data_IF_764523042917
#
_entry.id   IF_764523042917
#
_cell.length_a   1.000
_cell.length_b   1.000
_cell.length_c   1.000
_cell.angle_alpha   90.00
_cell.angle_beta   90.00
_cell.angle_gamma   90.00
#
_symmetry.space_group_name_H-M   'P 1'
#
loop_
_entity.id
_entity.type
_entity.pdbx_description
1 polymer ?
#
# COMPACT_ATOMS: atom_id res chain seq x y z
N UNK A 1 16.37 18.28 24.94
CA UNK A 1 15.65 16.53 24.65
C UNK A 1 15.64 16.16 23.63
N UNK A 2 16.06 15.27 23.58
CA UNK A 2 16.24 14.52 22.32
C UNK A 2 14.90 13.06 22.31
N UNK A 3 14.08 13.85 21.40
CA UNK A 3 13.07 13.14 20.84
C UNK A 3 13.64 12.00 20.05
N UNK A 4 12.46 10.52 21.13
CA UNK A 4 12.58 9.23 20.13
C UNK A 4 12.89 9.66 18.86
N UNK A 5 13.10 8.85 17.66
CA UNK A 5 12.47 8.91 16.32
C UNK A 5 11.23 7.70 15.69
N UNK A 6 10.50 8.49 15.34
CA UNK A 6 8.99 8.15 14.92
C UNK A 6 9.79 6.26 14.28
N UNK A 7 9.03 5.66 14.64
CA UNK A 7 8.87 4.16 14.61
C UNK A 7 7.32 3.64 13.34
N UNK A 8 7.04 3.99 14.05
CA UNK A 8 5.39 4.11 13.32
C UNK A 8 4.51 5.20 12.51
N UNK A 9 4.55 5.35 11.25
CA UNK A 9 3.91 6.44 10.83
C UNK A 9 2.01 5.68 10.02
N UNK A 10 0.94 6.07 10.29
CA UNK A 10 0.25 6.06 9.81
C UNK A 10 -0.62 7.47 9.24
N UNK A 11 -0.66 6.94 7.65
CA UNK A 11 -1.18 8.60 7.08
C UNK A 11 -2.10 8.28 6.31
N UNK A 12 -2.91 9.34 5.92
CA UNK A 12 -3.42 9.06 4.33
C UNK A 12 -2.96 9.70 3.36
N UNK A 13 -2.87 9.25 2.37
CA UNK A 13 -1.95 9.50 0.79
C UNK A 13 -1.51 10.87 0.59
N UNK A 14 -2.12 11.20 0.57
CA UNK A 14 -2.19 13.24 0.12
C UNK A 14 -1.83 13.83 0.58
N UNK A 15 -1.63 14.01 2.82
CA UNK A 15 -0.82 14.50 3.52
C UNK A 15 0.67 13.84 3.48
N UNK A 16 0.71 12.55 3.56
CA UNK A 16 1.80 12.13 3.46
C UNK A 16 2.47 12.63 1.80
N UNK A 17 2.21 12.14 1.05
CA UNK A 17 3.17 13.45 -0.31
C UNK A 17 3.54 14.11 0.42
N UNK A 18 2.21 15.20 0.30
CA UNK A 18 2.34 16.74 0.81
C UNK A 18 3.74 16.98 1.65
N UNK A 19 4.20 16.34 2.98
CA UNK A 19 5.03 16.30 3.98
C UNK A 19 6.48 15.53 3.44
N UNK A 20 6.44 14.43 2.37
CA UNK A 20 7.81 14.11 1.12
C UNK A 20 7.66 14.85 0.59
N UNK A 21 7.32 15.92 -0.41
CA UNK A 21 7.80 16.48 -0.93
C UNK A 21 7.74 18.00 -0.54
N UNK A 22 7.60 18.51 0.20
CA UNK A 22 7.53 19.72 0.68
C UNK A 22 8.19 20.42 2.50
N UNK A 23 8.27 19.34 3.38
CA UNK A 23 8.73 18.96 4.71
C UNK A 23 10.42 18.58 4.48
N UNK A 24 11.03 19.80 5.05
CA UNK A 24 12.53 18.91 5.34
C UNK A 24 13.01 17.82 5.92
N UNK A 25 13.89 17.19 5.40
CA UNK A 25 14.57 15.56 5.90
C UNK A 25 13.12 14.64 6.08
N UNK A 26 11.90 14.59 5.76
CA UNK A 26 10.73 13.82 5.96
C UNK A 26 11.44 12.83 4.60
N UNK A 27 11.34 13.04 3.03
CA UNK A 27 11.98 12.06 2.65
C UNK A 27 13.62 11.50 2.85
N UNK A 28 14.29 11.88 3.49
CA UNK A 28 15.34 11.15 3.71
C UNK A 28 14.83 10.41 4.85
N UNK A 29 14.37 10.79 5.99
CA UNK A 29 13.20 9.54 6.90
C UNK A 29 12.85 8.60 6.40
N UNK A 30 12.29 8.57 5.15
CA UNK A 30 11.30 7.57 4.57
C UNK A 30 12.10 6.23 4.09
N UNK A 31 13.31 6.92 3.88
CA UNK A 31 14.34 5.49 2.98
C UNK A 31 14.77 4.42 4.32
N UNK A 32 14.75 4.92 5.32
CA UNK A 32 14.30 3.79 6.07
C UNK A 32 13.59 3.05 6.53
N UNK A 33 12.92 3.01 5.82
CA UNK A 33 11.08 2.28 5.54
C UNK A 33 11.34 0.40 5.52
N UNK A 34 11.17 -0.15 6.50
CA UNK A 34 11.04 -2.07 6.36
C UNK A 34 9.88 -2.04 5.64
N UNK A 35 8.89 -1.59 6.54
CA UNK A 35 7.56 -2.43 6.18
C UNK A 35 6.57 -1.10 5.58
N UNK A 36 6.00 -1.69 3.95
CA UNK A 36 4.63 -0.89 4.06
C UNK A 36 3.51 -1.46 3.61
N UNK A 37 2.63 -0.80 4.11
CA UNK A 37 0.76 -0.95 4.36
C UNK A 37 0.18 -0.19 3.56
N UNK A 38 -0.21 -0.81 2.72
CA UNK A 38 -1.28 -0.30 1.53
C UNK A 38 -2.91 -1.04 2.57
N UNK A 39 -3.63 -0.28 3.16
CA UNK A 39 -4.81 -0.36 3.87
C UNK A 39 -6.20 0.06 2.68
N UNK A 40 -7.29 -1.04 2.36
CA UNK A 40 -8.06 -1.02 2.00
C UNK A 40 -8.09 0.25 0.58
N UNK A 41 -7.07 -0.54 -0.19
CA UNK A 41 -6.57 0.15 -1.41
C UNK A 41 -7.54 -0.28 -2.46
N UNK A 42 -8.63 -0.67 -2.83
CA UNK A 42 -9.31 -0.14 -3.66
C UNK A 42 -10.50 0.94 -3.32
N UNK A 43 -10.95 1.22 -1.94
CA UNK A 43 -10.72 2.62 -1.41
C UNK A 43 -10.25 3.53 -1.66
N UNK A 44 -8.90 3.64 -1.70
CA UNK A 44 -7.87 4.18 -1.92
C UNK A 44 -7.72 4.85 -3.20
N UNK A 45 -8.04 4.14 -4.62
CA UNK A 45 -8.03 4.21 -5.80
C UNK A 45 -9.36 5.17 -6.09
N UNK A 46 -10.86 4.31 -5.58
CA UNK A 46 -11.95 5.08 -5.53
C UNK A 46 -11.77 6.34 -5.73
N UNK A 47 -11.48 6.64 -4.09
CA UNK A 47 -10.95 8.45 -4.09
C UNK A 47 -9.87 8.70 -4.59
N UNK A 48 -9.12 8.65 -5.91
CA UNK A 48 -8.39 9.06 -6.60
C UNK A 48 -7.27 9.29 -6.33
N UNK A 49 -6.66 8.47 -5.35
CA UNK A 49 -4.83 8.47 -4.78
C UNK A 49 -4.08 7.86 -5.53
N UNK A 50 -4.53 7.22 -6.60
CA UNK A 50 -3.61 6.74 -7.69
C UNK A 50 -1.77 7.04 -7.91
N UNK A 51 -2.22 8.64 -8.14
CA UNK A 51 -0.73 9.03 -8.41
C UNK A 51 -0.15 9.85 -6.95
N UNK A 52 -1.00 9.54 -6.13
CA UNK A 52 0.02 10.14 -4.41
C UNK A 52 0.55 8.93 -4.12
N UNK A 53 -0.28 7.58 -4.47
CA UNK A 53 0.17 6.10 -3.78
C UNK A 53 1.33 5.86 -4.78
N UNK A 54 1.45 6.33 -6.03
CA UNK A 54 2.72 6.13 -6.66
C UNK A 54 4.04 6.87 -6.47
N UNK A 55 3.95 7.86 -6.34
CA UNK A 55 4.57 9.03 -5.89
C UNK A 55 5.46 8.63 -4.39
N UNK A 56 4.23 8.30 -3.45
CA UNK A 56 4.98 7.69 -2.35
C UNK A 56 5.69 6.64 -2.18
N UNK A 57 5.22 5.42 -3.11
CA UNK A 57 6.22 4.15 -3.39
C UNK A 57 7.25 4.67 -3.88
N UNK A 58 7.62 5.85 -4.95
CA UNK A 58 8.83 5.73 -5.48
C UNK A 58 10.08 6.62 -4.38
N UNK A 59 9.24 7.25 -2.61
CA UNK A 59 10.40 7.71 -1.97
C UNK A 59 11.11 6.70 -1.10
N UNK A 60 10.14 5.38 -1.13
CA UNK A 60 10.62 4.46 -0.63
C UNK A 60 11.58 3.00 -1.16
N UNK A 61 12.32 2.63 -0.34
CA UNK A 61 13.21 2.22 -1.29
C UNK A 61 12.99 0.62 -1.44
N UNK A 62 12.95 0.12 -2.92
CA UNK A 62 12.49 -1.21 -3.28
C UNK A 62 12.81 -2.30 -2.38
N UNK A 63 13.63 -2.63 -1.13
CA UNK A 63 14.34 -3.54 -0.08
C UNK A 63 13.20 -3.86 0.78
N UNK A 64 11.94 -3.09 1.08
CA UNK A 64 10.92 -3.41 1.87
C UNK A 64 10.27 -4.44 1.35
N UNK A 65 9.51 -4.94 2.99
CA UNK A 65 8.38 -5.40 2.49
C UNK A 65 7.07 -4.93 2.45
N UNK A 66 6.42 -5.39 1.23
CA UNK A 66 5.27 -4.81 1.25
C UNK A 66 3.73 -5.52 1.36
N UNK A 67 2.60 -5.32 2.24
CA UNK A 67 1.41 -5.84 2.11
C UNK A 67 0.39 -4.64 1.45
N UNK A 68 -0.27 -5.45 1.17
CA UNK A 68 -1.62 -4.79 0.05
C UNK A 68 -2.69 -5.34 1.21
N UNK A 69 -3.52 -4.69 1.36
CA UNK A 69 -4.91 -5.27 2.09
C UNK A 69 -6.09 -4.51 1.13
N UNK A 70 -6.90 -5.43 0.77
CA UNK A 70 -8.07 -4.90 0.25
C UNK A 70 -9.19 -5.96 -0.02
N UNK A 71 -10.72 -5.03 0.07
CA UNK A 71 -11.85 -6.19 -0.28
C UNK A 71 -12.21 -6.32 -1.15
N UNK A 72 -11.70 -6.01 -2.10
CA UNK A 72 -11.97 -6.39 -3.77
C UNK A 72 -10.65 -6.03 -4.40
N UNK A 73 -10.35 -6.50 -5.68
CA UNK A 73 -9.52 -6.47 -6.84
C UNK A 73 -9.87 -6.85 -8.04
N UNK A 74 -10.10 -5.32 -8.16
CA UNK A 74 -9.83 -4.45 -9.89
C UNK A 74 -8.50 -4.79 -10.38
N UNK A 75 -8.74 -4.38 -11.12
CA UNK A 75 -7.43 -4.27 -12.50
C UNK A 75 -6.78 -2.98 -12.00
N UNK A 76 -7.21 -1.85 -11.40
CA UNK A 76 -6.47 -0.79 -10.63
C UNK A 76 -5.63 -1.22 -9.32
N UNK A 77 -6.48 -1.88 -8.62
CA UNK A 77 -5.40 -2.93 -7.30
C UNK A 77 -4.33 -3.41 -7.66
N UNK A 78 -4.76 -4.50 -8.99
CA UNK A 78 -3.47 -5.69 -9.79
C UNK A 78 -2.51 -4.43 -10.54
N UNK A 79 -2.54 -3.09 -10.54
CA UNK A 79 -1.60 -2.23 -11.29
C UNK A 79 -0.54 -1.85 -10.15
N UNK A 80 -1.17 -1.73 -9.00
CA UNK A 80 -0.65 -0.83 -7.40
C UNK A 80 0.07 -2.37 -6.94
N UNK A 81 -0.61 -3.18 -7.01
CA UNK A 81 0.38 -4.46 -6.54
C UNK A 81 1.77 -5.04 -7.36
N UNK A 82 1.59 -4.93 -8.82
CA UNK A 82 2.91 -4.74 -9.73
C UNK A 82 3.87 -3.73 -9.23
N UNK A 83 3.71 -2.69 -9.04
CA UNK A 83 4.38 -1.27 -8.81
C UNK A 83 5.20 -1.31 -7.20
N UNK A 84 3.76 -1.57 -6.14
CA UNK A 84 4.44 -1.76 -5.12
C UNK A 84 5.33 -2.91 -4.33
N UNK A 85 4.80 -3.93 -5.06
CA UNK A 85 5.26 -5.71 -4.60
C UNK A 85 6.24 -6.25 -5.28
N UNK A 86 7.43 -7.12 -4.45
CA UNK A 86 7.89 -7.90 -5.04
C UNK A 86 7.08 -9.15 -5.85
N UNK A 87 7.96 -9.73 -7.27
CA UNK A 87 7.53 -10.44 -8.37
C UNK A 87 6.89 -11.83 -8.05
N UNK A 88 7.45 -11.95 -6.57
CA UNK A 88 7.38 -13.20 -5.99
C UNK A 88 6.22 -13.17 -4.70
N UNK A 89 5.64 -11.77 -4.85
CA UNK A 89 4.70 -12.21 -3.85
C UNK A 89 3.71 -12.98 -3.52
N UNK A 90 3.17 -13.42 -2.28
CA UNK A 90 2.40 -14.39 -2.25
C UNK A 90 0.69 -13.40 -2.08
N UNK A 91 -0.32 -14.36 -3.01
CA UNK A 91 -1.17 -13.89 -2.92
C UNK A 91 -2.89 -14.52 -2.28
N UNK A 92 -3.09 -13.82 -1.28
CA UNK A 92 -4.10 -14.55 -0.82
C UNK A 92 -5.24 -14.21 -0.86
N UNK A 93 -6.52 -15.40 -1.33
CA UNK A 93 -7.74 -14.57 -1.22
C UNK A 93 -8.59 -15.67 0.16
N UNK A 94 -8.94 -14.93 1.61
CA UNK A 94 -10.09 -15.55 2.10
C UNK A 94 -11.56 -15.96 1.49
N UNK A 95 -11.86 -15.59 0.17
CA UNK A 95 -12.93 -16.67 -0.36
C UNK A 95 -12.81 -17.66 -0.74
N UNK A 96 -12.67 -18.93 -0.01
CA UNK A 96 -13.01 -20.02 -0.43
C UNK A 96 -14.30 -19.75 -1.81
N UNK A 97 -13.79 -20.32 -2.95
CA UNK A 97 -14.47 -20.97 -3.79
C UNK A 97 -15.49 -21.89 -3.55
N UNK A 98 -16.64 -21.14 -3.58
CA UNK A 98 -17.72 -21.66 -3.50
C UNK A 98 -18.34 -22.87 -4.16
N UNK A 99 -18.27 -23.69 -3.11
CA UNK A 99 -18.35 -24.95 -3.42
C UNK A 99 -19.86 -25.15 -4.40
N UNK A 100 -19.48 -25.51 -5.90
CA UNK A 100 -20.80 -25.94 -6.85
C UNK A 100 -21.69 -26.38 -6.00
N UNK A 101 -22.83 -26.25 -5.19
CA UNK A 101 -24.44 -27.01 -4.63
C UNK A 101 -24.39 -26.77 -5.94
N UNK A 102 -24.58 -27.83 -6.85
CA UNK A 102 -25.69 -28.43 -7.24
C UNK A 102 -27.27 -28.41 -6.87
N UNK A 103 -28.06 -27.19 -6.83
CA UNK A 103 -29.32 -27.49 -6.76
C UNK A 103 -30.17 -28.21 -8.09
N UNK A 104 -29.75 -29.68 -7.56
CA UNK A 104 -30.87 -30.38 -8.76
C UNK A 104 -32.37 -29.87 -7.38
N UNK A 105 -32.93 -29.33 -7.99
CA UNK A 105 -34.62 -28.94 -8.09
C UNK A 105 -35.25 -28.80 -9.27
#
# INVERSE_FOLDING_TARGET
MQANPCQILVATPGRLKDHLENTPGISNRIRGVKILVLDEADRLLDMGFRRDIEKIIAFIPTEQQTLLLSATVPEEVRQISHVAMKKDHEFINTFKKAMRRHIHR
#
